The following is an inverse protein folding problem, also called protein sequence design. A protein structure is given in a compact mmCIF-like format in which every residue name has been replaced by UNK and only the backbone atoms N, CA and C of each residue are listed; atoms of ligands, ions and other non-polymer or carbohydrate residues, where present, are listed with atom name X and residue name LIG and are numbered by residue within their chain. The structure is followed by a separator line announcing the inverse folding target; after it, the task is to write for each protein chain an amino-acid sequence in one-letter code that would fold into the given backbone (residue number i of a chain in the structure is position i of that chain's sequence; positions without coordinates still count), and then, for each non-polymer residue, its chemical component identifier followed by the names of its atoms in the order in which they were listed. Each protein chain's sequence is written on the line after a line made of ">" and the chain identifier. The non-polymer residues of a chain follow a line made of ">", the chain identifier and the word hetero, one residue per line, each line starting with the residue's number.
data_IF_790302572976
#
_entry.id   IF_790302572976
#
_cell.length_a   1.000
_cell.length_b   1.000
_cell.length_c   1.000
_cell.angle_alpha   90.00
_cell.angle_beta   90.00
_cell.angle_gamma   90.00
#
_symmetry.space_group_name_H-M   'P 1'
#
loop_
_entity.id
_entity.type
_entity.pdbx_description
1 polymer ?
#
# COMPACT_ATOMS: atom_id res chain seq x y z
N UNK A 1 -6.51 9.97 -8.60
CA UNK A 1 -5.16 9.88 -8.46
C UNK A 1 -4.42 8.11 -8.67
N UNK A 2 -3.31 8.09 -9.70
CA UNK A 2 -2.64 6.80 -10.03
C UNK A 2 -2.82 5.62 -8.67
N UNK A 3 -3.26 4.52 -8.63
CA UNK A 3 -3.17 3.61 -7.40
C UNK A 3 -1.65 3.60 -7.08
N UNK A 4 -0.74 3.38 -7.51
CA UNK A 4 0.45 3.54 -7.43
C UNK A 4 1.29 4.74 -6.54
N UNK A 5 0.75 6.08 -6.70
CA UNK A 5 0.64 7.14 -6.04
C UNK A 5 -0.02 6.77 -4.41
N UNK A 6 -1.12 6.28 -4.39
CA UNK A 6 -1.18 5.73 -2.98
C UNK A 6 -0.36 4.90 -2.13
N UNK A 7 -0.20 3.95 -3.05
CA UNK A 7 1.14 3.47 -1.90
C UNK A 7 2.17 3.71 -2.23
N UNK A 8 2.80 4.59 -2.96
CA UNK A 8 4.31 5.29 -2.31
C UNK A 8 4.01 6.35 -1.33
N UNK A 9 2.35 7.02 -1.11
CA UNK A 9 2.70 8.29 -0.29
C UNK A 9 2.63 7.36 1.40
N UNK A 10 1.73 5.86 1.21
CA UNK A 10 1.49 5.19 2.53
C UNK A 10 2.99 4.55 2.83
N UNK A 11 4.09 4.29 2.08
CA UNK A 11 5.50 3.65 1.83
C UNK A 11 6.20 5.18 2.78
N UNK A 12 5.97 6.06 2.14
CA UNK A 12 6.86 7.13 2.55
C UNK A 12 6.30 7.49 3.89
N UNK A 13 5.00 6.94 4.34
CA UNK A 13 4.38 7.81 5.75
C UNK A 13 4.97 6.58 6.60
N UNK A 14 5.27 5.46 6.38
CA UNK A 14 5.52 4.63 7.16
C UNK A 14 6.54 4.67 7.94
N UNK A 15 7.95 4.75 6.67
CA UNK A 15 9.26 4.90 6.77
C UNK A 15 9.76 6.05 7.70
N UNK A 16 8.76 7.37 7.65
CA UNK A 16 8.87 8.79 8.46
C UNK A 16 8.67 7.90 9.89
N UNK A 17 7.59 7.53 10.19
CA UNK A 17 6.78 7.11 11.26
C UNK A 17 8.41 6.28 11.89
N UNK A 18 8.74 5.39 11.42
CA UNK A 18 9.84 4.35 11.56
C UNK A 18 10.69 5.21 12.11
N UNK A 19 11.46 6.35 11.38
CA UNK A 19 12.69 7.06 11.55
C UNK A 19 12.33 7.89 12.46
N UNK A 20 11.47 8.57 12.92
CA UNK A 20 10.96 9.36 13.79
C UNK A 20 10.95 8.63 15.51
N UNK A 21 10.30 7.21 15.42
CA UNK A 21 10.30 6.60 16.59
C UNK A 21 11.66 6.39 16.73
N UNK A 22 12.71 5.84 16.13
CA UNK A 22 14.19 5.25 15.96
C UNK A 22 14.66 6.62 16.90
N UNK A 23 14.74 7.89 15.81
CA UNK A 23 15.47 8.67 16.17
C UNK A 23 15.02 9.09 17.52
N UNK A 24 13.59 9.61 17.88
CA UNK A 24 13.34 10.72 18.97
C UNK A 24 12.56 9.73 20.36
N UNK A 25 12.53 8.35 20.00
CA UNK A 25 11.88 7.17 21.55
C UNK A 25 12.81 6.68 21.83
N UNK A 26 14.16 6.57 20.68
CA UNK A 26 14.84 5.54 21.09
C UNK A 26 14.13 3.84 20.92
N UNK A 27 13.44 4.08 19.56
CA UNK A 27 12.57 2.86 19.61
C UNK A 27 12.18 2.52 21.15
N UNK A 28 11.34 2.87 21.78
CA UNK A 28 10.49 2.57 22.82
C UNK A 28 9.37 1.98 21.85
N UNK A 29 8.42 2.76 21.15
CA UNK A 29 7.19 2.37 20.37
C UNK A 29 7.32 1.45 19.36
N UNK A 30 8.90 1.14 19.32
CA UNK A 30 9.10 -0.25 17.96
C UNK A 30 7.83 -1.07 17.70
N UNK A 31 7.36 -1.79 18.69
CA UNK A 31 6.39 -2.99 18.64
C UNK A 31 5.05 -2.04 17.87
N UNK A 32 4.56 -0.79 18.57
CA UNK A 32 3.34 -0.28 18.13
C UNK A 32 3.45 0.27 16.84
N UNK A 33 4.33 0.95 16.56
CA UNK A 33 4.75 1.07 15.05
C UNK A 33 5.41 0.14 14.04
N UNK A 34 5.09 -1.25 14.42
CA UNK A 34 5.66 -1.97 13.36
C UNK A 34 4.46 -2.34 13.34
N UNK A 35 3.62 -2.81 14.00
CA UNK A 35 1.99 -2.77 14.34
C UNK A 35 1.33 -2.24 13.34
N UNK A 36 1.54 -0.80 13.21
CA UNK A 36 0.74 0.14 12.36
C UNK A 36 1.28 0.38 11.24
N UNK A 37 3.01 -0.06 10.89
CA UNK A 37 3.21 -0.56 9.53
C UNK A 37 2.09 -1.72 9.16
N UNK A 38 2.49 -2.41 9.66
CA UNK A 38 2.21 -4.05 9.16
C UNK A 38 0.06 -3.89 8.68
N UNK A 39 -0.49 -2.58 9.36
CA UNK A 39 -2.10 -2.64 9.61
C UNK A 39 -2.05 -2.03 8.33
N UNK A 40 -1.36 -0.88 8.06
CA UNK A 40 -1.39 0.18 7.22
C UNK A 40 -0.83 -0.39 6.21
N UNK A 41 -0.07 -1.28 5.39
CA UNK A 41 0.09 -2.18 4.64
C UNK A 41 -0.87 -3.29 4.01
N UNK A 42 -1.45 -3.87 4.74
CA UNK A 42 -2.51 -5.08 4.79
C UNK A 42 -3.83 -3.80 3.94
N UNK A 43 -3.92 -2.61 4.48
CA UNK A 43 -4.99 -1.82 4.08
C UNK A 43 -5.19 -1.43 3.30
N UNK A 44 -3.40 -0.79 2.40
CA UNK A 44 -2.91 -0.18 1.28
C UNK A 44 -3.14 -1.51 0.15
N UNK A 45 -2.92 -2.57 0.61
CA UNK A 45 -2.77 -3.73 -0.27
C UNK A 45 -3.94 -4.40 -0.49
N UNK A 46 -5.21 -4.43 0.25
CA UNK A 46 -6.26 -4.33 0.02
C UNK A 46 -7.34 -3.87 -0.65
N UNK A 47 -7.33 -1.92 -0.25
CA UNK A 47 -7.55 -1.55 -1.52
C UNK A 47 -7.02 -1.28 -2.55
N UNK A 48 -5.36 -1.44 -3.02
CA UNK A 48 -4.92 -1.91 -4.23
C UNK A 48 -5.74 -3.07 -4.96
N UNK A 49 -6.20 -4.30 -4.18
CA UNK A 49 -6.62 -5.56 -4.72
C UNK A 49 -7.92 -4.85 -4.95
N UNK A 50 -8.94 -4.72 -4.12
CA UNK A 50 -9.91 -4.13 -4.49
C UNK A 50 -10.33 -2.86 -5.60
N UNK A 51 -9.38 -2.43 -5.65
CA UNK A 51 -9.65 -1.29 -7.12
C UNK A 51 -8.99 -1.97 -8.06
N UNK A 52 -7.98 -3.14 -7.94
CA UNK A 52 -7.86 -3.99 -9.59
C UNK A 52 -8.61 -4.45 -9.75
N UNK A 53 -9.72 -5.34 -9.23
CA UNK A 53 -11.46 -6.33 -9.04
C UNK A 53 -11.81 -5.13 -9.70
N UNK A 54 -12.13 -3.98 -8.89
CA UNK A 54 -12.67 -2.60 -9.77
C UNK A 54 -12.39 -2.32 -11.41
N UNK A 55 -11.78 -2.13 -11.72
CA UNK A 55 -10.80 -1.46 -12.94
C UNK A 55 -11.23 -2.81 -13.93
N UNK A 56 -10.82 -4.06 -13.21
CA UNK A 56 -10.96 -5.30 -14.14
C UNK A 56 -12.35 -5.58 -14.41
N UNK A 57 -13.59 -5.11 -13.89
CA UNK A 57 -15.15 -5.30 -14.49
C UNK A 57 -15.48 -4.09 -14.79
N UNK A 58 -14.86 -2.94 -15.25
CA UNK A 58 -15.19 -1.86 -16.31
C UNK A 58 -14.41 -1.81 -17.19
N UNK A 59 -13.85 -3.19 -18.07
CA UNK A 59 -13.69 -3.18 -19.03
C UNK A 59 -14.27 -4.46 -19.88
N UNK A 60 -15.39 -4.15 -20.81
CA UNK A 60 -15.90 -5.09 -21.21
C UNK A 60 -14.94 -5.86 -22.16
N UNK A 61 -14.98 -7.33 -22.50
CA UNK A 61 -14.04 -8.22 -22.28
C UNK A 61 -13.64 -7.98 -24.21
N UNK A 62 -12.70 -7.43 -24.38
CA UNK A 62 -11.95 -7.16 -25.50
C UNK A 62 -10.32 -8.17 -25.51
N UNK A 63 -10.76 -8.97 -25.94
CA UNK A 63 -9.94 -10.33 -26.64
C UNK A 63 -8.20 -9.58 -26.65
N UNK A 64 -7.46 -10.23 -25.94
CA UNK A 64 -5.93 -10.43 -26.18
C UNK A 64 -5.97 -12.16 -26.63
N UNK A 65 -6.75 -12.46 -27.37
CA UNK A 65 -5.87 -13.33 -28.06
C UNK A 65 -4.83 -12.63 -29.08
N UNK A 66 -3.49 -13.14 -28.10
CA UNK A 66 -2.64 -13.15 -29.16
C UNK A 66 -1.92 -14.49 -29.16
N UNK A 67 -2.45 -15.01 -30.27
CA UNK A 67 -1.98 -16.12 -31.23
C UNK A 67 -0.95 -16.04 -31.48
N UNK A 68 -0.01 -16.97 -31.14
CA UNK A 68 1.38 -17.70 -31.99
C UNK A 68 1.90 -17.48 -31.52
#
# INVERSE_FOLDING_TARGET
>A
MKTSTVLLLTLGIMHLLTMVNIVFLDGALNDLVFFFNTALFFFAFSFYLWKREKDSKETPPTSTKSKK
#
